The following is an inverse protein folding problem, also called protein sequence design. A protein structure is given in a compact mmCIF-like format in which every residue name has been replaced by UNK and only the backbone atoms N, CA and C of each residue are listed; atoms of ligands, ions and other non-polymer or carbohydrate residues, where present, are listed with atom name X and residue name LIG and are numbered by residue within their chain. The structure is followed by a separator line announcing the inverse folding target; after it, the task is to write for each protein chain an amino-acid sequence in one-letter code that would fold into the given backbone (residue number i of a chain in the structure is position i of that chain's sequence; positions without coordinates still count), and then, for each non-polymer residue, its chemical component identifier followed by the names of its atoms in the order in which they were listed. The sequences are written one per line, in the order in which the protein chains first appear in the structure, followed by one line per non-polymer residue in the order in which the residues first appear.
data_IF_621460984241
#
_entry.id   IF_621460984241
#
_cell.length_a   1.000
_cell.length_b   1.000
_cell.length_c   1.000
_cell.angle_alpha   90.00
_cell.angle_beta   90.00
_cell.angle_gamma   90.00
#
_symmetry.space_group_name_H-M   'P 1'
#
loop_
_entity.id
_entity.type
_entity.pdbx_description
1 polymer ?
#
# COMPACT_ATOMS: atom_id res chain seq x y z
N UNK A 1 -0.23 30.37 -44.81
CA UNK A 1 -1.31 30.37 -43.96
C UNK A 1 -1.37 29.45 -42.52
N UNK A 2 -1.12 29.64 -41.81
CA UNK A 2 -0.74 28.69 -40.50
C UNK A 2 -1.75 29.08 -39.24
N UNK A 3 -2.41 27.77 -39.41
CA UNK A 3 -3.57 27.78 -38.54
C UNK A 3 -3.55 26.84 -37.60
N UNK A 4 -3.15 28.04 -36.11
CA UNK A 4 -3.28 27.55 -34.96
C UNK A 4 -3.67 25.97 -34.25
N UNK A 5 -3.35 25.00 -33.78
CA UNK A 5 -4.16 24.34 -32.85
C UNK A 5 -4.14 23.88 -31.60
N UNK A 6 -4.33 25.55 -31.49
CA UNK A 6 -4.53 25.82 -29.53
C UNK A 6 -6.36 26.07 -29.25
N UNK A 7 -7.08 25.28 -28.39
CA UNK A 7 -8.49 25.65 -28.29
C UNK A 7 -9.22 25.04 -28.96
N UNK A 8 -9.71 23.78 -28.13
CA UNK A 8 -10.85 23.25 -28.19
C UNK A 8 -10.75 21.62 -27.50
N UNK A 9 -10.43 21.89 -25.71
CA UNK A 9 -10.72 20.60 -25.06
C UNK A 9 -11.06 21.30 -23.34
N UNK A 10 -11.81 21.90 -23.52
CA UNK A 10 -12.83 22.40 -22.32
C UNK A 10 -13.71 21.13 -21.85
N UNK A 11 -13.09 20.67 -20.63
CA UNK A 11 -13.64 19.33 -20.28
C UNK A 11 -14.71 19.65 -19.77
N UNK A 12 -15.65 19.05 -20.50
CA UNK A 12 -17.91 18.69 -19.78
C UNK A 12 -16.98 18.25 -18.59
N UNK A 13 -17.37 18.89 -17.32
CA UNK A 13 -17.29 18.41 -15.67
C UNK A 13 -18.62 17.67 -16.02
N UNK A 14 -17.97 16.13 -16.14
CA UNK A 14 -18.87 15.09 -16.00
C UNK A 14 -19.24 15.57 -14.35
N UNK A 15 -20.60 14.82 -14.45
CA UNK A 15 -21.37 14.89 -13.15
C UNK A 15 -20.33 13.72 -12.08
N UNK A 16 -20.21 14.27 -10.84
CA UNK A 16 -18.98 13.24 -9.89
C UNK A 16 -19.49 12.25 -9.92
N UNK A 17 -18.66 11.06 -10.36
CA UNK A 17 -18.90 9.89 -10.15
C UNK A 17 -19.28 9.20 -8.89
N UNK A 18 -20.77 8.41 -8.80
CA UNK A 18 -21.17 8.16 -7.35
C UNK A 18 -20.34 6.30 -7.19
N UNK A 19 -20.35 6.09 -7.87
CA UNK A 19 -19.63 4.52 -8.17
C UNK A 19 -18.28 4.02 -9.12
N UNK A 20 -18.05 2.96 -8.57
CA UNK A 20 -16.78 2.51 -9.08
C UNK A 20 -17.22 1.18 -9.56
N UNK A 21 -17.41 1.02 -11.34
CA UNK A 21 -17.43 -0.18 -10.95
C UNK A 21 -16.23 -1.12 -11.26
N UNK A 22 -16.32 -2.42 -10.93
CA UNK A 22 -15.43 -3.73 -10.50
C UNK A 22 -15.80 -4.60 -11.16
N UNK A 23 -14.49 -5.05 -11.59
CA UNK A 23 -14.28 -6.56 -12.71
C UNK A 23 -13.40 -7.02 -11.94
N UNK A 24 -13.57 -8.48 -12.19
CA UNK A 24 -11.96 -9.20 -12.49
C UNK A 24 -11.34 -9.18 -13.58
N UNK A 25 -9.92 -9.16 -13.36
CA UNK A 25 -9.22 -8.63 -14.22
C UNK A 25 -8.95 -10.06 -15.35
N UNK A 26 -9.08 -10.75 -14.37
CA UNK A 26 -8.68 -12.44 -15.16
C UNK A 26 -9.56 -12.74 -16.55
N UNK A 27 -10.70 -12.27 -16.26
CA UNK A 27 -12.05 -12.69 -16.66
C UNK A 27 -12.75 -12.17 -17.39
N UNK A 28 -12.31 -10.20 -17.02
CA UNK A 28 -13.56 -9.09 -16.90
C UNK A 28 -15.26 -9.45 -16.44
N UNK A 29 -15.52 -10.68 -15.69
CA UNK A 29 -16.62 -10.72 -15.41
C UNK A 29 -16.86 -9.51 -14.04
N UNK A 30 -18.55 -9.04 -14.20
CA UNK A 30 -18.71 -8.05 -13.21
C UNK A 30 -18.35 -8.24 -11.55
N UNK A 31 -17.66 -7.40 -10.96
CA UNK A 31 -17.91 -8.13 -9.08
C UNK A 31 -19.04 -7.28 -8.72
N UNK A 32 -19.32 -5.82 -9.15
CA UNK A 32 -20.21 -5.32 -8.97
C UNK A 32 -20.08 -3.65 -8.69
N UNK A 33 -20.41 -2.76 -8.06
CA UNK A 33 -20.41 -1.65 -7.96
C UNK A 33 -20.19 -1.04 -6.33
N UNK A 34 -19.33 -0.16 -6.29
CA UNK A 34 -18.39 0.29 -5.27
C UNK A 34 -18.80 1.83 -4.47
N UNK A 35 -19.12 1.86 -3.77
CA UNK A 35 -19.63 3.44 -3.28
C UNK A 35 -18.48 4.45 -3.58
N UNK A 36 -18.56 5.22 -3.73
CA UNK A 36 -17.40 7.05 -4.04
C UNK A 36 -17.85 7.80 -2.93
N UNK A 37 -16.27 7.54 -1.75
CA UNK A 37 -15.88 8.82 -0.88
C UNK A 37 -15.83 10.30 -1.92
N UNK A 38 -17.05 10.88 -2.17
CA UNK A 38 -16.83 12.29 -2.67
C UNK A 38 -15.89 13.26 -2.36
N UNK A 39 -15.09 13.95 -3.34
CA UNK A 39 -13.66 15.01 -2.04
C UNK A 39 -14.75 15.64 -1.11
N UNK A 40 -16.12 15.67 -1.12
CA UNK A 40 -16.98 16.94 -0.18
C UNK A 40 -17.17 15.96 1.02
N UNK A 41 -17.09 14.58 1.42
CA UNK A 41 -17.12 14.08 2.66
C UNK A 41 -15.95 13.47 3.24
N UNK A 42 -14.79 13.73 2.30
CA UNK A 42 -13.66 13.19 3.12
C UNK A 42 -12.99 14.49 4.10
N UNK A 43 -13.57 15.73 4.08
CA UNK A 43 -13.10 16.67 5.19
C UNK A 43 -14.03 15.64 6.92
N UNK A 44 -15.27 15.69 6.47
CA UNK A 44 -15.71 14.47 7.66
C UNK A 44 -15.08 13.35 8.24
N UNK A 45 -14.27 12.45 7.17
CA UNK A 45 -13.59 11.19 7.56
C UNK A 45 -12.48 11.80 8.29
N UNK A 46 -11.72 12.60 7.90
CA UNK A 46 -10.55 13.54 8.83
C UNK A 46 -11.12 13.73 9.86
N UNK A 47 -12.15 14.46 10.03
CA UNK A 47 -12.87 14.91 11.83
C UNK A 47 -13.01 13.77 12.78
N UNK A 48 -13.63 12.91 11.72
CA UNK A 48 -13.65 11.69 12.59
C UNK A 48 -12.87 10.66 12.88
N UNK A 49 -12.11 10.33 11.95
CA UNK A 49 -10.30 10.01 12.44
C UNK A 49 -10.00 11.08 13.64
N UNK A 50 -10.01 12.14 13.28
CA UNK A 50 -9.29 13.19 14.70
C UNK A 50 -9.68 13.07 16.02
N UNK A 51 -11.13 13.00 15.87
CA UNK A 51 -11.81 12.74 17.31
C UNK A 51 -11.02 11.07 17.98
N UNK A 52 -11.67 9.62 17.21
CA UNK A 52 -10.86 8.88 17.19
C UNK A 52 -9.74 8.57 17.75
N UNK A 53 -8.88 9.62 17.27
CA UNK A 53 -7.20 9.76 16.99
C UNK A 53 -7.16 9.80 18.71
N UNK A 54 -7.79 11.20 19.45
CA UNK A 54 -7.15 11.59 20.26
C UNK A 54 -6.95 10.49 21.47
N UNK A 55 -8.19 9.55 21.78
CA UNK A 55 -8.49 8.74 22.43
C UNK A 55 -7.19 7.73 22.19
N UNK A 56 -6.97 7.42 21.37
CA UNK A 56 -5.66 6.40 20.89
C UNK A 56 -4.35 6.53 20.68
N UNK A 57 -3.86 8.05 21.06
CA UNK A 57 -3.06 8.63 21.51
C UNK A 57 -2.56 8.28 22.68
N UNK A 58 -3.23 8.15 24.06
CA UNK A 58 -3.23 7.90 25.30
C UNK A 58 -3.29 6.42 25.66
N UNK A 59 -3.32 5.32 24.34
CA UNK A 59 -3.59 3.98 24.96
C UNK A 59 -1.52 3.64 25.04
N UNK A 60 -1.71 2.71 25.88
CA UNK A 60 -0.27 2.12 26.53
C UNK A 60 -0.10 0.90 25.15
N UNK A 61 1.11 1.48 24.93
CA UNK A 61 2.27 0.13 24.31
C UNK A 61 1.28 -1.45 23.68
N UNK A 62 0.79 -1.48 25.48
CA UNK A 62 0.27 -2.89 25.67
C UNK A 62 -0.99 -3.19 24.78
N UNK A 63 -1.62 -2.01 24.86
CA UNK A 63 -3.76 -1.90 23.74
C UNK A 63 -3.08 -1.81 22.56
N UNK A 64 -2.00 -1.12 22.13
CA UNK A 64 -1.56 -1.16 20.65
C UNK A 64 -1.10 -2.38 20.37
N UNK A 65 -0.58 -3.30 20.78
CA UNK A 65 0.04 -4.75 20.69
C UNK A 65 -1.22 -6.04 20.36
N UNK A 66 -1.60 -5.23 21.48
CA UNK A 66 -3.28 -6.03 21.50
C UNK A 66 -4.48 -5.93 19.96
N UNK A 67 -4.21 -4.70 19.84
CA UNK A 67 -5.05 -4.61 18.41
C UNK A 67 -4.51 -5.11 17.57
N UNK A 68 -3.43 -4.96 17.31
CA UNK A 68 -2.03 -5.58 16.54
C UNK A 68 -2.32 -6.99 16.33
N UNK A 69 -2.32 -7.73 17.49
CA UNK A 69 -2.79 -9.01 17.45
C UNK A 69 -3.63 -9.61 16.45
N UNK A 70 -4.89 -8.89 17.25
CA UNK A 70 -6.30 -8.94 16.58
C UNK A 70 -6.63 -9.01 15.51
N UNK A 71 -5.73 -8.45 14.27
CA UNK A 71 -5.51 -7.71 13.26
C UNK A 71 -4.58 -8.75 12.87
N UNK A 72 -3.90 -9.37 13.70
CA UNK A 72 -2.44 -10.78 12.72
C UNK A 72 -3.75 -12.05 13.04
N UNK A 73 -4.23 -12.22 13.58
CA UNK A 73 -5.33 -13.56 13.84
C UNK A 73 -6.43 -13.57 13.12
N UNK A 74 -7.03 -12.53 12.90
CA UNK A 74 -7.97 -12.21 11.75
C UNK A 74 -7.87 -12.60 10.22
N UNK A 75 -5.88 -11.84 9.83
CA UNK A 75 -5.88 -12.53 8.75
C UNK A 75 -5.27 -13.80 8.72
N UNK A 76 -4.60 -14.23 9.55
CA UNK A 76 -4.03 -15.91 9.87
C UNK A 76 -5.60 -16.60 9.53
N UNK A 77 -6.55 -16.13 9.91
CA UNK A 77 -7.90 -16.98 10.51
C UNK A 77 -8.73 -17.15 9.31
N UNK A 78 -8.73 -15.96 8.39
CA UNK A 78 -8.91 -15.66 7.43
C UNK A 78 -8.06 -15.66 5.84
N UNK A 79 -7.00 -16.19 6.00
CA UNK A 79 -5.95 -16.06 5.15
C UNK A 79 -6.70 -16.57 3.25
N UNK A 80 -7.54 -17.61 3.62
CA UNK A 80 -7.52 -18.07 1.95
C UNK A 80 -8.46 -17.47 1.59
N UNK A 81 -9.66 -16.66 2.19
CA UNK A 81 -10.64 -15.67 1.77
C UNK A 81 -9.82 -14.43 1.78
N UNK A 82 -8.93 -13.72 1.98
CA UNK A 82 -8.17 -12.81 1.63
C UNK A 82 -7.48 -13.26 0.15
N UNK A 83 -6.85 -13.96 0.42
CA UNK A 83 -6.60 -14.45 -0.97
C UNK A 83 -6.63 -14.15 -2.20
N UNK A 84 -8.62 -15.01 -2.44
CA UNK A 84 -9.48 -15.52 -2.85
C UNK A 84 -10.18 -13.60 -3.36
N UNK A 85 -9.92 -12.71 -2.35
CA UNK A 85 -10.48 -11.50 -2.19
C UNK A 85 -8.89 -10.53 -3.53
N UNK A 86 -8.22 -10.83 -3.01
CA UNK A 86 -6.80 -10.03 -3.85
C UNK A 86 -6.91 -11.04 -5.21
N UNK A 87 -7.03 -12.17 -5.46
CA UNK A 87 -6.77 -12.84 -6.71
C UNK A 87 -8.03 -12.29 -7.92
N UNK A 88 -9.41 -12.11 -7.36
CA UNK A 88 -10.71 -11.33 -7.77
C UNK A 88 -9.98 -10.34 -8.48
N UNK A 89 -9.42 -8.74 -7.52
CA UNK A 89 -10.25 -7.82 -7.49
C UNK A 89 -8.47 -7.54 -8.35
N UNK A 90 -7.07 -8.03 -7.60
CA UNK A 90 -5.87 -7.63 -8.80
C UNK A 90 -5.35 -8.49 -9.90
N UNK A 91 -6.08 -9.60 -10.20
CA UNK A 91 -5.68 -10.93 -11.32
C UNK A 91 -4.47 -11.39 -11.16
N UNK A 92 -3.61 -11.76 -9.62
CA UNK A 92 -2.49 -12.34 -9.37
C UNK A 92 -3.02 -13.90 -9.44
N UNK A 93 -1.99 -14.72 -8.88
CA UNK A 93 -1.66 -16.23 -8.49
C UNK A 93 -2.22 -16.21 -7.09
N UNK A 94 -2.79 -16.96 -6.76
CA UNK A 94 -2.99 -17.33 -5.12
C UNK A 94 -1.51 -17.64 -4.70
N UNK A 95 -1.19 -17.99 -5.35
CA UNK A 95 0.28 -17.80 -4.89
C UNK A 95 1.27 -16.83 -4.42
N UNK A 96 1.05 -15.67 -5.69
CA UNK A 96 1.55 -13.93 -5.36
C UNK A 96 0.89 -14.08 -4.15
N UNK A 97 -0.51 -14.21 -4.63
CA UNK A 97 -0.88 -13.03 -3.11
C UNK A 97 -0.58 -13.80 -1.74
N UNK A 98 -0.70 -15.24 -1.74
CA UNK A 98 -0.03 -15.74 -0.75
C UNK A 98 0.96 -15.19 -0.26
N UNK A 99 2.12 -15.30 -1.21
CA UNK A 99 3.80 -15.12 -0.59
C UNK A 99 3.84 -13.81 -0.86
N UNK A 100 3.07 -12.46 -1.74
CA UNK A 100 3.37 -10.99 -2.06
C UNK A 100 2.45 -10.08 -0.90
N UNK A 101 1.41 -10.58 -0.48
CA UNK A 101 0.25 -9.79 0.07
C UNK A 101 0.25 -10.74 1.88
N UNK A 102 0.05 -11.93 1.51
CA UNK A 102 -0.44 -11.99 3.27
C UNK A 102 0.61 -12.65 4.16
N UNK A 103 1.32 -12.85 3.92
CA UNK A 103 2.78 -13.07 4.46
C UNK A 103 3.75 -12.31 4.81
N UNK A 104 3.88 -11.04 4.15
CA UNK A 104 4.39 -9.52 4.36
C UNK A 104 3.92 -8.74 5.14
N UNK A 105 1.77 -8.93 5.49
CA UNK A 105 1.34 -8.68 6.65
C UNK A 105 1.58 -8.94 7.41
N UNK A 106 1.60 -10.68 7.44
CA UNK A 106 1.92 -11.08 8.46
C UNK A 106 2.74 -11.06 9.40
N UNK A 107 4.43 -10.98 8.33
CA UNK A 107 5.72 -10.63 9.40
C UNK A 107 6.00 -9.36 9.61
N UNK A 108 4.77 -8.41 9.09
CA UNK A 108 5.14 -6.88 9.53
C UNK A 108 3.95 -6.90 10.92
N UNK A 109 2.96 -7.18 11.03
CA UNK A 109 2.42 -7.32 12.10
C UNK A 109 3.26 -8.26 13.27
N UNK A 110 3.84 -8.96 12.87
CA UNK A 110 5.03 -9.76 13.87
C UNK A 110 6.05 -9.07 14.58
N UNK A 111 6.60 -8.56 13.63
CA UNK A 111 7.78 -7.49 13.76
C UNK A 111 7.55 -6.28 14.46
N UNK A 112 5.97 -5.70 14.17
CA UNK A 112 5.88 -4.50 14.96
C UNK A 112 5.14 -5.02 16.17
N UNK A 113 4.76 -5.86 16.30
CA UNK A 113 4.18 -6.34 17.49
C UNK A 113 5.33 -6.39 18.63
N UNK A 114 6.50 -7.36 18.35
CA UNK A 114 7.70 -7.28 18.67
C UNK A 114 8.02 -6.08 19.25
N UNK A 115 8.73 -5.04 18.26
CA UNK A 115 9.72 -4.52 17.58
C UNK A 115 9.26 -2.63 18.17
N UNK A 116 8.03 -2.55 18.20
CA UNK A 116 7.50 -0.98 17.92
C UNK A 116 7.56 -0.40 19.12
N UNK A 117 7.32 -1.05 19.77
CA UNK A 117 7.48 -0.19 21.26
C UNK A 117 8.98 0.08 21.73
N UNK A 118 9.62 -0.90 21.39
CA UNK A 118 11.35 -0.49 21.64
C UNK A 118 11.87 0.73 20.73
N UNK A 119 11.34 0.56 19.07
CA UNK A 119 11.86 1.82 18.68
C UNK A 119 10.90 3.14 18.91
N UNK A 120 9.92 3.19 19.35
CA UNK A 120 9.35 4.78 20.20
C UNK A 120 9.80 4.54 21.19
N UNK A 121 10.37 4.39 22.15
CA UNK A 121 11.50 4.34 23.51
C UNK A 121 11.73 5.82 23.41
N UNK A 122 11.49 6.48 24.39
CA UNK A 122 11.99 7.73 24.82
C UNK A 122 13.97 7.32 24.97
N UNK A 123 14.81 8.45 24.54
CA UNK A 123 15.93 8.28 23.96
C UNK A 123 16.89 9.37 25.13
N UNK A 124 17.27 8.97 26.22
CA UNK A 124 18.47 9.99 26.98
C UNK A 124 19.67 10.23 26.00
N UNK A 125 19.94 11.76 26.34
CA UNK A 125 20.67 12.27 25.57
C UNK A 125 21.79 13.48 26.25
N UNK A 126 22.69 13.01 25.77
CA UNK A 126 23.98 14.47 26.57
C UNK A 126 22.90 15.82 26.36
N UNK A 127 23.24 16.20 27.87
CA UNK A 127 22.94 18.04 27.29
C UNK A 127 24.17 19.00 27.22
N UNK A 128 25.27 18.22 26.83
CA UNK A 128 27.10 18.43 26.78
C UNK A 128 27.26 19.34 27.70
N UNK A 129 28.08 20.64 27.77
CA UNK A 129 28.16 21.39 28.64
C UNK A 129 27.40 22.20 29.73
N UNK A 130 26.08 21.71 29.55
CA UNK A 130 24.85 22.57 30.17
C UNK A 130 24.20 21.41 31.28
N UNK A 131 25.08 20.86 32.47
CA UNK A 131 25.40 19.75 33.12
C UNK A 131 24.30 19.60 34.02
N UNK A 132 23.65 21.47 34.18
CA UNK A 132 22.45 21.36 34.96
C UNK A 132 21.00 21.00 34.59
N UNK A 133 21.22 20.37 33.10
CA UNK A 133 19.73 20.24 32.54
C UNK A 133 20.03 18.85 31.85
N UNK A 134 18.47 18.35 31.88
CA UNK A 134 18.25 16.65 31.27
C UNK A 134 17.50 16.83 29.86
N UNK A 135 18.54 16.43 28.70
CA UNK A 135 17.93 16.15 27.48
C UNK A 135 17.54 14.47 26.88
N UNK A 136 16.12 14.71 26.31
CA UNK A 136 15.65 13.44 26.03
C UNK A 136 14.86 13.64 24.66
N UNK A 137 15.00 12.46 23.91
CA UNK A 137 14.45 12.29 22.49
C UNK A 137 13.04 11.41 22.72
N UNK A 138 11.74 12.15 22.55
CA UNK A 138 10.96 11.42 22.39
C UNK A 138 9.84 11.83 21.17
N UNK A 139 9.11 10.52 21.07
CA UNK A 139 8.50 9.87 19.46
C UNK A 139 6.91 10.35 19.98
N UNK A 140 6.58 11.48 19.25
CA UNK A 140 4.99 12.02 19.82
C UNK A 140 4.66 11.46 18.46
N UNK A 141 2.77 10.88 18.46
CA UNK A 141 2.22 10.51 16.98
C UNK A 141 1.76 12.34 16.20
N UNK A 142 1.52 11.92 14.62
CA UNK A 142 1.96 12.50 14.30
C UNK A 142 0.04 13.71 14.32
N UNK A 143 -0.88 12.68 14.38
CA UNK A 143 -2.13 12.62 14.63
C UNK A 143 -2.85 11.37 13.48
N UNK A 144 -4.02 12.10 12.18
CA UNK A 144 -4.38 11.42 11.20
C UNK A 144 -3.14 11.20 10.19
N UNK A 145 -2.60 10.09 9.89
CA UNK A 145 -2.30 9.78 8.52
C UNK A 145 -2.96 9.46 7.21
N UNK A 146 -2.88 10.31 6.14
CA UNK A 146 -3.85 9.79 4.91
C UNK A 146 -3.09 8.62 4.01
N UNK A 147 -3.53 7.68 3.48
CA UNK A 147 -2.79 6.70 3.01
C UNK A 147 -3.66 6.77 1.43
N UNK A 148 -2.83 7.00 0.63
CA UNK A 148 -2.93 6.58 -0.81
C UNK A 148 -2.46 5.39 -1.85
N UNK A 149 -3.09 4.40 -1.81
CA UNK A 149 -2.74 2.90 -2.20
C UNK A 149 -2.93 2.87 -3.77
N UNK A 150 -1.72 2.50 -5.00
CA UNK A 150 -1.68 1.66 -5.75
C UNK A 150 -2.82 0.57 -6.13
N UNK A 151 -2.66 0.00 -6.96
CA UNK A 151 -3.50 -1.49 -6.98
C UNK A 151 -2.71 -2.75 -7.20
N UNK A 152 -1.95 -2.57 -7.50
CA UNK A 152 -1.16 -4.13 -7.81
C UNK A 152 -1.12 -4.88 -6.41
N UNK A 153 -0.79 -4.49 -5.22
CA UNK A 153 -0.92 -5.27 -3.92
C UNK A 153 -1.94 -4.38 -3.10
N UNK A 154 -3.31 -4.73 -3.01
CA UNK A 154 -4.19 -3.72 -2.40
C UNK A 154 -4.22 -4.56 -0.87
N UNK A 155 -4.30 -5.72 -0.57
CA UNK A 155 -4.59 -5.61 1.03
C UNK A 155 -2.90 -4.88 1.49
N UNK A 156 -1.60 -5.74 1.17
CA UNK A 156 -0.67 -4.81 1.57
C UNK A 156 -0.03 -3.34 1.79
N UNK A 157 -0.61 -2.65 0.53
CA UNK A 157 -0.81 -1.64 0.68
C UNK A 157 -1.34 -0.93 1.87
N UNK A 158 -2.47 -1.42 1.79
CA UNK A 158 -3.46 -0.83 3.26
C UNK A 158 -2.61 -1.09 4.28
N UNK A 159 -2.55 -2.12 4.78
CA UNK A 159 -2.13 -2.79 5.98
C UNK A 159 -0.44 -2.39 5.75
N UNK A 160 0.31 -2.39 5.82
CA UNK A 160 1.75 -2.21 5.59
C UNK A 160 2.27 -0.79 5.89
N UNK A 161 1.74 0.00 5.39
CA UNK A 161 1.48 1.58 6.45
C UNK A 161 0.72 1.85 7.28
N UNK A 162 -0.37 1.11 7.57
CA UNK A 162 -1.12 0.95 8.79
C UNK A 162 -0.85 0.56 9.86
N UNK A 163 -0.23 -0.55 9.63
CA UNK A 163 0.78 -0.86 10.87
C UNK A 163 1.35 -0.16 11.77
N UNK A 164 2.12 0.48 11.47
CA UNK A 164 3.58 1.20 12.07
C UNK A 164 2.48 2.44 12.75
N UNK A 165 1.63 3.11 11.56
CA UNK A 165 0.86 4.15 12.00
C UNK A 165 0.23 3.94 13.40
N UNK A 166 -0.53 3.10 13.39
CA UNK A 166 -1.40 2.58 14.48
C UNK A 166 -0.61 2.43 16.05
N UNK A 167 0.44 1.73 15.64
CA UNK A 167 1.66 1.60 17.03
C UNK A 167 2.51 2.72 17.30
N UNK A 168 2.56 3.56 16.14
CA UNK A 168 2.67 5.12 17.27
C UNK A 168 1.75 5.60 17.11
N UNK A 169 0.70 5.13 17.74
CA UNK A 169 -0.78 6.28 17.96
C UNK A 169 -1.27 7.18 17.18
N UNK A 170 -1.43 6.50 16.10
CA UNK A 170 -1.72 8.07 14.79
C UNK A 170 -3.63 7.15 14.26
N UNK A 171 -4.41 7.51 14.07
CA UNK A 171 -5.37 7.39 13.05
C UNK A 171 -5.00 7.32 11.43
N UNK A 172 -5.88 6.38 10.98
CA UNK A 172 -5.49 6.47 9.36
C UNK A 172 -6.44 6.58 8.59
N UNK A 173 -6.32 7.06 7.69
CA UNK A 173 -7.22 6.81 6.50
C UNK A 173 -6.90 6.78 5.50
N UNK A 174 -7.17 5.65 4.43
CA UNK A 174 -6.49 5.21 3.21
C UNK A 174 -7.55 5.06 2.40
N UNK A 175 -7.17 6.01 1.06
CA UNK A 175 -7.84 5.99 -0.19
C UNK A 175 -7.10 5.11 -0.85
N UNK A 176 -8.20 3.67 -1.15
CA UNK A 176 -7.83 2.53 -2.04
C UNK A 176 -7.70 2.90 -3.95
N UNK A 177 -6.77 2.52 -4.83
CA UNK A 177 -7.11 2.22 -6.21
C UNK A 177 -8.30 1.98 -6.65
N UNK A 178 -9.05 2.85 -7.33
CA UNK A 178 -10.45 2.60 -8.24
C UNK A 178 -10.05 1.34 -8.70
N UNK A 179 -9.17 0.51 -9.01
CA UNK A 179 -8.92 -0.45 -9.62
C UNK A 179 -9.24 -1.82 -8.94
N UNK A 180 -8.71 -1.40 -7.67
CA UNK A 180 -9.42 -2.79 -6.63
C UNK A 180 -9.99 -1.96 -5.54
N UNK A 181 -10.92 -1.58 -5.66
CA UNK A 181 -11.61 -1.22 -4.68
C UNK A 181 -12.89 -2.14 -3.79
N UNK A 182 -12.87 -3.06 -4.82
CA UNK A 182 -14.14 -4.13 -4.96
C UNK A 182 -13.79 -4.98 -3.47
N UNK A 183 -12.56 -5.14 -2.85
CA UNK A 183 -11.40 -5.72 -1.86
C UNK A 183 -11.85 -4.76 -0.86
N UNK A 184 -11.70 -3.95 -0.67
CA UNK A 184 -11.37 -2.92 0.13
C UNK A 184 -12.34 -2.84 1.54
N UNK A 185 -13.71 -3.53 0.98
CA UNK A 185 -14.15 -3.96 2.57
C UNK A 185 -14.47 -4.88 3.11
N UNK A 186 -13.65 -6.06 2.56
CA UNK A 186 -13.25 -6.93 3.00
C UNK A 186 -12.03 -6.49 3.71
N UNK A 187 -11.24 -5.22 3.57
CA UNK A 187 -10.03 -5.26 4.28
C UNK A 187 -10.35 -4.23 5.45
N UNK A 188 -11.32 -3.46 5.42
CA UNK A 188 -11.58 -2.41 6.63
C UNK A 188 -12.42 -3.63 7.72
N UNK A 189 -12.87 -4.41 6.74
CA UNK A 189 -13.65 -5.65 7.78
C UNK A 189 -12.56 -6.36 8.93
N UNK A 190 -11.31 -6.17 8.64
CA UNK A 190 -10.43 -6.97 9.48
C UNK A 190 -9.40 -5.69 10.75
N UNK A 191 -9.80 -4.17 10.30
CA UNK A 191 -9.98 -3.50 11.42
C UNK A 191 -10.64 -2.94 12.22
N UNK A 192 -12.25 -2.97 11.73
CA UNK A 192 -13.46 -3.37 11.98
C UNK A 192 -13.66 -4.17 13.73
N UNK A 193 -12.84 -5.46 13.29
CA UNK A 193 -12.91 -6.51 14.06
C UNK A 193 -12.26 -6.36 15.48
N UNK A 194 -11.09 -5.95 14.78
CA UNK A 194 -9.77 -5.47 16.06
C UNK A 194 -10.22 -4.18 16.78
N UNK A 195 -10.49 -3.41 16.22
CA UNK A 195 -11.16 -2.07 17.35
C UNK A 195 -12.83 -2.13 17.91
N UNK A 196 -13.21 -3.40 17.90
CA UNK A 196 -14.33 -3.64 18.07
C UNK A 196 -14.36 -4.45 19.64
N UNK A 197 -13.54 -5.51 19.53
CA UNK A 197 -12.98 -6.07 20.39
C UNK A 197 -11.90 -5.42 21.45
N UNK A 198 -11.48 -4.40 20.81
CA UNK A 198 -10.53 -3.55 22.17
C UNK A 198 -11.78 -2.17 22.41
N UNK A 199 -13.19 -2.19 22.42
CA UNK A 199 -14.33 -0.97 22.30
C UNK A 199 -13.54 0.49 22.07
N UNK A 200 -13.17 0.51 20.56
CA UNK A 200 -12.12 1.32 20.28
C UNK A 200 -13.36 2.22 18.99
N UNK A 201 -13.40 3.28 18.68
CA UNK A 201 -13.44 3.56 17.57
C UNK A 201 -13.37 3.20 16.21
N UNK A 202 -14.61 2.66 15.30
CA UNK A 202 -14.06 2.11 13.98
C UNK A 202 -13.11 3.46 13.24
N UNK A 203 -13.81 4.55 13.41
CA UNK A 203 -12.98 5.68 12.42
C UNK A 203 -11.50 6.04 12.93
N UNK A 204 -10.87 5.18 13.84
CA UNK A 204 -9.63 5.23 13.90
C UNK A 204 -8.80 4.74 12.58
N UNK A 205 -9.58 3.55 11.76
CA UNK A 205 -9.29 3.32 10.38
C UNK A 205 -10.09 3.58 9.48
N UNK A 206 -10.14 3.98 8.52
CA UNK A 206 -11.02 4.54 7.50
C UNK A 206 -10.10 3.89 6.55
N UNK A 207 -10.96 2.72 5.91
CA UNK A 207 -10.50 2.63 3.94
C UNK A 207 -11.67 2.85 2.92
N UNK A 208 -11.30 3.77 2.41
CA UNK A 208 -12.40 4.79 1.77
C UNK A 208 -12.07 4.62 -0.10
N UNK A 209 -13.20 4.42 -1.01
CA UNK A 209 -12.88 4.40 -2.23
C UNK A 209 -12.80 5.38 -3.11
N UNK A 210 -12.33 5.77 -4.23
CA UNK A 210 -12.55 7.12 -4.64
C UNK A 210 -11.49 6.95 -6.02
N UNK A 211 -11.64 8.21 -6.71
CA UNK A 211 -10.46 8.45 -7.78
C UNK A 211 -9.41 9.59 -7.51
N UNK A 212 -9.20 10.31 -8.50
CA UNK A 212 -8.01 11.21 -8.27
C UNK A 212 -8.32 12.48 -6.91
N UNK A 213 -9.73 12.90 -7.58
CA UNK A 213 -9.97 13.43 -6.76
C UNK A 213 -10.34 13.85 -5.41
N UNK A 214 -10.89 12.55 -4.93
CA UNK A 214 -11.04 12.12 -3.72
C UNK A 214 -9.27 11.96 -2.99
N UNK A 215 -8.76 11.29 -3.48
CA UNK A 215 -6.95 11.95 -2.80
C UNK A 215 -6.29 12.91 -2.91
N UNK A 216 -6.79 14.33 -3.69
CA UNK A 216 -6.31 14.96 -3.86
C UNK A 216 -7.38 16.05 -2.35
N UNK A 217 -8.70 15.89 -2.14
CA UNK A 217 -9.30 16.22 -1.21
C UNK A 217 -8.50 15.51 0.11
N UNK A 218 -8.32 14.80 0.16
CA UNK A 218 -7.21 13.69 0.95
C UNK A 218 -6.18 14.37 1.59
N UNK A 219 -5.23 14.73 0.75
CA UNK A 219 -4.30 15.48 0.93
C UNK A 219 -4.61 17.01 1.12
N UNK A 220 -5.09 17.36 0.77
CA UNK A 220 -5.58 19.11 1.40
C UNK A 220 -6.78 18.91 2.65
N UNK A 221 -7.20 18.28 2.95
CA UNK A 221 -8.38 17.92 3.95
C UNK A 221 -7.42 18.07 5.26
N UNK A 222 -6.42 18.54 5.66
CA UNK A 222 -5.84 18.89 7.17
C UNK A 222 -5.56 17.11 7.63
N UNK A 223 -4.88 16.15 6.83
CA UNK A 223 -3.99 15.36 7.51
C UNK A 223 -2.61 16.18 7.61
N UNK A 224 -2.03 14.68 8.97
CA UNK A 224 -0.91 15.56 9.69
C UNK A 224 -0.12 14.82 9.32
N UNK A 225 0.25 13.76 8.43
CA UNK A 225 0.98 13.10 7.18
C UNK A 225 0.42 12.44 5.82
N UNK A 226 1.51 12.32 4.90
CA UNK A 226 0.67 11.88 3.85
C UNK A 226 1.53 10.68 3.71
N UNK A 227 1.29 9.39 3.43
CA UNK A 227 2.00 8.24 2.74
C UNK A 227 1.50 8.11 1.45
N UNK A 228 2.25 8.58 0.15
CA UNK A 228 1.65 7.97 -0.81
C UNK A 228 2.56 6.54 -1.77
N UNK A 229 1.99 5.83 -2.01
CA UNK A 229 2.54 4.82 -3.06
C UNK A 229 1.97 5.01 -4.50
N UNK A 230 2.66 5.06 -5.71
CA UNK A 230 2.08 4.82 -7.02
C UNK A 230 3.39 5.57 -8.31
N UNK A 231 2.95 6.15 -9.13
CA UNK A 231 3.37 6.59 -9.94
C UNK A 231 4.74 7.87 -9.68
N UNK A 232 5.67 8.06 -10.05
CA UNK A 232 6.52 9.24 -10.12
C UNK A 232 5.35 10.68 -10.49
N UNK A 233 4.84 10.78 -11.08
CA UNK A 233 4.31 11.79 -11.54
C UNK A 233 3.36 12.21 -10.97
N UNK A 234 2.07 10.93 -10.02
CA UNK A 234 1.24 11.35 -8.97
C UNK A 234 1.91 12.02 -8.03
N UNK A 235 3.09 11.21 -7.40
CA UNK A 235 4.31 11.63 -6.51
C UNK A 235 4.12 13.25 -6.52
N UNK A 236 4.68 13.45 -7.42
CA UNK A 236 5.00 15.23 -7.81
C UNK A 236 3.84 15.99 -7.74
N UNK A 237 2.51 15.52 -8.20
CA UNK A 237 1.93 16.40 -7.75
C UNK A 237 1.01 16.60 -5.91
N UNK A 238 1.11 15.29 -5.73
CA UNK A 238 0.84 15.22 -4.34
C UNK A 238 2.09 16.09 -3.34
N UNK A 239 3.06 15.85 -3.94
CA UNK A 239 4.27 17.32 -3.25
C UNK A 239 3.77 18.53 -3.30
N UNK A 240 3.70 19.01 -4.78
CA UNK A 240 3.14 20.35 -5.10
C UNK A 240 1.49 20.71 -4.03
N UNK A 241 1.06 19.72 -4.08
CA UNK A 241 -0.68 20.07 -2.96
C UNK A 241 -0.55 20.11 -1.51
N UNK A 242 0.52 18.82 -1.14
CA UNK A 242 0.87 19.10 0.63
C UNK A 242 1.59 20.20 0.86
N UNK A 243 2.76 21.02 0.17
CA UNK A 243 3.31 22.38 0.02
C UNK A 243 2.61 23.66 0.68
N UNK A 244 1.15 23.38 0.35
CA UNK A 244 0.44 24.69 0.60
C UNK A 244 -0.06 24.45 2.18
N UNK A 245 -0.05 23.75 2.79
CA UNK A 245 -0.59 23.45 4.23
C UNK A 245 1.19 22.79 4.98
N UNK A 246 1.75 23.13 4.76
CA UNK A 246 3.28 22.25 4.79
C UNK A 246 2.96 20.47 5.56
N UNK A 247 1.78 19.78 4.89
CA UNK A 247 2.20 18.37 5.35
C UNK A 247 3.33 17.71 4.90
N UNK A 248 4.01 17.02 5.35
CA UNK A 248 4.94 16.13 5.52
C UNK A 248 4.32 14.68 4.50
N UNK A 249 5.13 14.59 3.43
CA UNK A 249 5.24 13.35 2.42
C UNK A 249 6.10 12.20 2.76
N UNK A 250 5.30 11.20 2.53
CA UNK A 250 6.67 9.69 2.49
C UNK A 250 5.73 9.10 1.20
N UNK A 251 7.08 9.35 -0.06
CA UNK A 251 6.56 8.65 -1.17
C UNK A 251 7.05 7.36 -1.31
N UNK A 252 6.59 6.42 -1.80
CA UNK A 252 7.26 5.05 -2.56
C UNK A 252 6.87 5.01 -3.95
N UNK A 253 7.61 5.52 -4.96
CA UNK A 253 8.00 5.55 -6.06
C UNK A 253 8.10 4.37 -6.96
N UNK A 254 7.74 4.15 -8.78
CA UNK A 254 8.31 3.51 -9.39
C UNK A 254 9.63 3.07 -9.37
N UNK A 255 9.83 2.08 -9.58
CA UNK A 255 11.71 1.95 -9.92
C UNK A 255 11.95 1.37 -11.11
N UNK A 256 12.98 1.08 -11.81
CA UNK A 256 13.50 0.63 -13.26
C UNK A 256 14.41 -0.83 -12.89
N UNK A 257 14.53 -1.38 -12.01
CA UNK A 257 15.25 -2.02 -11.17
C UNK A 257 16.45 -3.09 -12.20
N UNK A 258 17.43 -2.94 -11.68
CA UNK A 258 18.56 -3.56 -12.84
C UNK A 258 18.94 -4.62 -11.78
N UNK A 259 19.18 -6.24 -12.78
CA UNK A 259 19.53 -7.26 -12.27
C UNK A 259 21.04 -7.51 -13.08
N UNK A 260 21.74 -7.59 -12.87
CA UNK A 260 23.47 -8.05 -12.61
C UNK A 260 23.79 -9.54 -12.43
N UNK A 261 23.82 -10.07 -13.54
CA UNK A 261 24.83 -11.32 -13.81
C UNK A 261 25.92 -11.37 -13.85
N UNK A 262 26.70 -11.75 -13.58
CA UNK A 262 28.44 -11.46 -13.05
C UNK A 262 29.05 -13.22 -13.99
N UNK A 263 30.00 -13.22 -14.69
CA UNK A 263 30.71 -14.45 -15.49
C UNK A 263 30.67 -15.36 -14.84
N UNK A 264 30.79 -15.28 -13.10
CA UNK A 264 30.89 -16.69 -12.05
C UNK A 264 29.34 -16.82 -11.41
N UNK A 265 28.68 -16.47 -11.88
CA UNK A 265 27.09 -16.22 -11.32
C UNK A 265 26.70 -18.05 -11.62
N UNK A 266 25.86 -18.69 -11.04
CA UNK A 266 25.54 -20.04 -10.60
C UNK A 266 24.42 -19.67 -12.03
N UNK A 267 24.29 -20.04 -12.69
CA UNK A 267 23.97 -20.03 -14.27
C UNK A 267 21.92 -20.20 -13.73
N UNK A 268 22.01 -21.76 -13.39
CA UNK A 268 20.32 -21.92 -13.10
C UNK A 268 19.64 -21.04 -12.36
N UNK A 269 20.59 -20.95 -10.59
CA UNK A 269 19.89 -20.01 -9.90
C UNK A 269 19.87 -18.29 -10.55
N UNK A 270 20.67 -17.93 -11.50
CA UNK A 270 20.47 -17.03 -12.04
C UNK A 270 19.30 -16.44 -12.78
N UNK A 271 18.69 -17.57 -13.62
CA UNK A 271 17.87 -17.45 -14.48
C UNK A 271 16.65 -17.81 -13.54
N UNK A 272 16.61 -18.73 -12.82
CA UNK A 272 15.04 -18.86 -11.65
C UNK A 272 15.09 -17.00 -10.67
N UNK A 273 16.00 -16.80 -10.41
CA UNK A 273 15.31 -15.51 -9.94
C UNK A 273 15.87 -13.91 -10.73
N UNK A 274 15.95 -14.06 -12.05
CA UNK A 274 15.49 -13.40 -12.96
C UNK A 274 13.86 -13.65 -13.21
N UNK A 275 13.99 -14.97 -13.88
CA UNK A 275 12.35 -15.08 -13.89
C UNK A 275 11.30 -14.52 -12.56
N UNK A 276 11.95 -15.09 -11.51
CA UNK A 276 10.74 -14.61 -10.23
C UNK A 276 10.81 -12.92 -10.02
N UNK A 277 12.19 -12.27 -10.50
CA UNK A 277 12.29 -10.63 -10.35
C UNK A 277 11.59 -9.99 -11.42
N UNK A 278 10.89 -10.80 -12.17
CA UNK A 278 10.00 -10.10 -13.44
C UNK A 278 8.78 -10.52 -13.71
N UNK A 279 8.78 -11.73 -13.58
CA UNK A 279 7.12 -12.18 -13.60
C UNK A 279 6.40 -12.52 -12.66
N UNK A 280 6.44 -12.47 -10.88
CA UNK A 280 5.84 -12.24 -9.95
C UNK A 280 4.60 -10.99 -9.93
N UNK A 281 3.66 -11.62 -9.95
CA UNK A 281 2.22 -10.58 -10.43
C UNK A 281 2.38 -9.75 -11.55
N UNK A 282 2.84 -10.95 -12.74
CA UNK A 282 2.47 -10.37 -13.98
C UNK A 282 3.66 -8.70 -14.53
N UNK A 283 4.94 -8.76 -13.41
CA UNK A 283 5.59 -7.96 -13.15
C UNK A 283 5.28 -6.23 -13.00
N UNK A 284 4.21 -6.40 -12.46
CA UNK A 284 3.49 -5.25 -12.01
C UNK A 284 3.34 -5.38 -10.60
N UNK A 285 4.76 -5.07 -10.05
CA UNK A 285 5.57 -4.53 -9.00
C UNK A 285 6.59 -4.19 -9.08
N UNK A 286 7.05 -3.01 -7.67
CA UNK A 286 8.08 -1.51 -7.85
C UNK A 286 9.23 -1.99 -8.07
N UNK A 287 9.33 -2.94 -7.56
CA UNK A 287 10.78 -3.93 -6.90
C UNK A 287 10.92 -4.71 -7.88
N UNK A 288 10.44 -5.07 -9.38
CA UNK A 288 10.51 -5.99 -10.58
C UNK A 288 11.92 -5.32 -11.02
N UNK A 289 12.22 -6.52 -11.64
CA UNK A 289 13.63 -6.40 -12.45
C UNK A 289 13.20 -5.63 -14.06
N UNK A 290 13.69 -4.94 -14.21
CA UNK A 290 13.05 -4.16 -15.54
C UNK A 290 14.66 -4.11 -16.52
N UNK A 291 15.44 -4.33 -16.25
CA UNK A 291 16.84 -4.28 -16.86
C UNK A 291 17.97 -5.38 -16.62
N UNK A 292 18.09 -5.80 -17.36
CA UNK A 292 19.43 -6.95 -17.26
C UNK A 292 20.37 -6.78 -17.97
N UNK A 293 21.20 -6.97 -16.79
CA UNK A 293 23.34 -6.65 -17.37
C UNK A 293 23.73 -7.83 -17.62
N UNK A 294 24.00 -8.86 -18.36
CA UNK A 294 25.06 -10.00 -18.05
C UNK A 294 25.83 -9.46 -18.34
N UNK A 295 27.06 -10.39 -18.39
CA UNK A 295 28.31 -10.62 -18.70
C UNK A 295 28.31 -11.63 -20.02
N UNK A 296 29.77 -10.65 -21.14
CA UNK A 296 29.96 -11.25 -22.53
C UNK A 296 29.54 -12.81 -22.24
N UNK A 297 30.16 -13.40 -21.23
CA UNK A 297 30.87 -14.77 -21.33
C UNK A 297 29.64 -15.86 -20.99
N UNK A 298 28.77 -15.22 -20.45
CA UNK A 298 27.38 -16.04 -20.41
C UNK A 298 26.20 -15.87 -21.05
N UNK A 299 26.63 -14.51 -21.51
CA UNK A 299 25.37 -13.67 -21.86
C UNK A 299 24.20 -14.73 -23.13
N UNK A 300 24.50 -15.29 -23.88
CA UNK A 300 23.77 -16.59 -24.81
C UNK A 300 23.09 -17.52 -24.16
N UNK A 301 23.78 -18.20 -23.19
CA UNK A 301 23.88 -19.17 -22.11
C UNK A 301 22.22 -19.11 -21.09
N UNK A 302 22.56 -17.79 -20.73
CA UNK A 302 21.53 -17.17 -19.91
C UNK A 302 20.32 -16.82 -21.07
N UNK A 303 20.36 -16.22 -21.64
CA UNK A 303 19.29 -15.42 -22.96
C UNK A 303 18.38 -16.75 -23.14
N UNK A 304 19.52 -17.54 -23.90
CA UNK A 304 18.62 -19.23 -24.26
C UNK A 304 17.88 -19.64 -23.30
N UNK A 305 18.58 -20.01 -21.99
CA UNK A 305 17.75 -20.49 -20.72
C UNK A 305 16.60 -19.60 -20.35
N UNK A 306 16.67 -18.25 -19.99
CA UNK A 306 15.60 -17.54 -19.90
C UNK A 306 14.39 -17.79 -20.60
N UNK A 307 14.92 -17.81 -21.86
CA UNK A 307 13.61 -17.49 -23.43
C UNK A 307 13.04 -19.23 -23.32
N UNK A 308 13.59 -20.50 -23.03
CA UNK A 308 13.18 -21.52 -22.80
C UNK A 308 12.09 -21.83 -21.69
N UNK A 309 12.65 -21.08 -20.60
CA UNK A 309 11.52 -21.27 -19.40
C UNK A 309 10.69 -20.50 -19.59
N UNK A 310 10.47 -19.29 -19.93
CA UNK A 310 9.65 -17.94 -20.50
C UNK A 310 8.31 -18.70 -21.07
N UNK A 311 9.10 -19.12 -22.20
CA UNK A 311 8.00 -20.23 -23.16
C UNK A 311 7.45 -21.09 -22.30
N UNK A 312 7.71 -21.61 -20.75
CA UNK A 312 7.19 -22.96 -20.68
C UNK A 312 6.04 -22.35 -19.74
N UNK A 313 6.16 -21.20 -19.72
CA UNK A 313 5.39 -20.59 -18.80
C UNK A 313 3.48 -20.51 -18.95
N UNK A 314 2.88 -20.45 -18.16
CA UNK A 314 1.58 -20.38 -18.62
C UNK A 314 0.37 -19.50 -18.37
N UNK A 315 -0.09 -18.59 -18.99
CA UNK A 315 -0.89 -17.70 -18.47
C UNK A 315 -2.68 -18.03 -18.54
N UNK A 316 -3.08 -17.48 -17.89
CA UNK A 316 -4.52 -17.34 -17.50
C UNK A 316 -5.19 -17.41 -16.75
N UNK A 317 -6.65 -17.55 -16.57
CA UNK A 317 -7.69 -17.12 -15.09
C UNK A 317 -6.67 -17.87 -13.98
N UNK A 318 -6.21 -17.24 -12.02
CA UNK A 318 -5.88 -17.85 -11.51
C UNK A 318 -6.65 -18.24 -10.93
N UNK A 319 -8.36 -18.77 -10.75
CA UNK A 319 -9.34 -19.25 -10.07
C UNK A 319 -9.92 -20.22 -10.80
N UNK A 320 -9.94 -20.78 -12.16
CA UNK A 320 -10.06 -21.81 -13.08
C UNK A 320 -9.47 -23.22 -12.79
N UNK A 321 -10.20 -24.10 -12.35
CA UNK A 321 -10.19 -25.92 -12.07
C UNK A 321 -9.35 -26.55 -13.35
N UNK A 322 -9.19 -25.63 -14.02
CA UNK A 322 -8.48 -26.63 -14.98
C UNK A 322 -7.42 -27.08 -14.53
N UNK A 323 -6.84 -27.97 -14.22
CA UNK A 323 -5.41 -28.88 -14.20
C UNK A 323 -5.47 -29.97 -15.41
#
# INVERSE_FOLDING_TARGET
MTTSYTEAAASERKAPRTTIPCFDPATLEPLGDVPVCVPEDVPACVEAARAAQRRWARTSFEQRREVLRTVLDHVLDHADDLVVAVVKDAGKTRENAMLGEIWPVCEKLRHTIDKGEKALRPETVSPGLFLHKRARIEFAPRGVVGIITPWNYPLQNILGPTIPALMAGNAVIVKVSEWTAWSASRFQQIFDEALDAAGLPRELVQVINGYAETGAALVSGGVDLVIFTGSMGNGKRIISQSADTLTPVILELGGKDSFIVCDDADLEQAVHAALAGVFIAAGQNCLAAERFFVFDRIYDAFEERVVEEVRALRQGPPLTDER
#
